data_IF_207560797372
#
_entry.id   IF_207560797372
#
_cell.length_a   1.000
_cell.length_b   1.000
_cell.length_c   1.000
_cell.angle_alpha   90.00
_cell.angle_beta   90.00
_cell.angle_gamma   90.00
#
_symmetry.space_group_name_H-M   'P 1'
#
loop_
_entity.id
_entity.type
_entity.pdbx_description
1 polymer ?
#
# COMPACT_ATOMS: atom_id res chain seq x y z
N UNK A 1 -6.01 20.04 -13.43
CA UNK A 1 -6.12 18.11 -13.49
C UNK A 1 -4.97 18.33 -13.31
N UNK A 2 -4.41 16.83 -13.25
CA UNK A 2 -2.97 15.90 -13.90
C UNK A 2 -3.58 15.04 -14.57
N UNK A 3 -3.20 15.36 -15.60
CA UNK A 3 -3.80 14.80 -17.02
C UNK A 3 -3.48 13.17 -17.33
N UNK A 4 -4.29 11.99 -17.66
CA UNK A 4 -3.63 10.45 -17.68
C UNK A 4 -2.78 10.00 -16.35
N UNK A 5 -3.11 10.47 -14.82
CA UNK A 5 -2.49 10.28 -13.76
C UNK A 5 -3.82 9.37 -13.19
N UNK A 6 -3.25 7.67 -13.17
CA UNK A 6 -4.57 7.25 -11.99
C UNK A 6 -4.54 6.57 -11.04
N UNK A 7 -2.95 6.71 -10.40
CA UNK A 7 -2.52 6.38 -9.12
C UNK A 7 -1.44 7.09 -8.94
N UNK A 8 -0.91 6.80 -7.60
CA UNK A 8 0.12 7.83 -7.09
C UNK A 8 1.27 6.67 -5.77
N UNK A 9 2.53 7.37 -6.21
CA UNK A 9 3.59 6.82 -4.95
C UNK A 9 3.64 7.94 -4.29
N UNK A 10 3.88 7.53 -3.06
CA UNK A 10 4.34 8.75 -2.05
C UNK A 10 5.56 9.50 -2.22
N UNK A 11 6.27 9.95 -1.87
CA UNK A 11 7.24 10.93 -1.62
C UNK A 11 8.36 10.05 -1.12
N UNK A 12 9.18 9.76 -2.05
CA UNK A 12 10.80 8.64 -0.96
C UNK A 12 10.35 7.03 -1.73
N UNK A 13 8.80 6.61 -2.57
CA UNK A 13 8.74 5.65 -2.74
C UNK A 13 9.34 5.37 -3.91
N UNK A 14 9.70 4.68 -4.62
CA UNK A 14 10.01 4.28 -6.48
C UNK A 14 9.42 3.28 -6.21
N UNK A 15 9.16 3.13 -7.52
CA UNK A 15 8.42 1.92 -8.55
C UNK A 15 7.92 2.34 -9.77
N UNK A 16 6.88 1.26 -9.88
CA UNK A 16 6.03 1.36 -10.87
C UNK A 16 4.70 2.38 -11.13
N UNK A 17 4.80 3.20 -11.89
CA UNK A 17 3.76 4.45 -12.04
C UNK A 17 2.92 4.06 -13.75
N UNK A 18 1.71 4.16 -13.67
CA UNK A 18 0.78 3.73 -15.23
C UNK A 18 0.57 5.52 -15.38
N UNK A 19 0.22 5.93 -16.15
CA UNK A 19 0.06 6.99 -16.96
C UNK A 19 -0.65 6.73 -17.89
N UNK A 20 -1.88 7.01 -18.51
CA UNK A 20 -2.94 7.10 -19.51
C UNK A 20 -2.34 8.28 -20.63
N UNK A 21 -2.11 7.36 -21.57
CA UNK A 21 -1.81 8.65 -23.13
C UNK A 21 -3.09 8.98 -23.49
N UNK A 22 -4.35 8.63 -23.66
CA UNK A 22 -5.05 8.76 -23.72
C UNK A 22 -6.59 8.47 -23.03
N UNK A 23 -7.85 9.53 -23.24
CA UNK A 23 -8.80 9.66 -22.61
C UNK A 23 -9.73 8.22 -22.71
N UNK A 24 -9.62 7.49 -23.38
CA UNK A 24 -10.14 5.87 -23.40
C UNK A 24 -9.20 5.11 -22.10
N UNK A 25 -7.96 5.26 -22.49
CA UNK A 25 -7.22 4.28 -21.45
C UNK A 25 -7.87 5.25 -19.78
N UNK A 26 -7.57 6.07 -19.96
CA UNK A 26 -7.94 7.38 -18.51
C UNK A 26 -9.12 6.59 -17.53
N UNK A 27 -10.02 6.39 -18.34
CA UNK A 27 -11.29 6.12 -17.90
C UNK A 27 -11.03 4.50 -17.80
N UNK A 28 -10.66 3.36 -18.30
CA UNK A 28 -10.51 2.39 -18.42
C UNK A 28 -9.38 2.08 -16.79
N UNK A 29 -8.11 2.62 -16.71
CA UNK A 29 -7.33 2.29 -15.96
C UNK A 29 -8.24 3.08 -14.44
N UNK A 30 -8.92 3.98 -14.37
CA UNK A 30 -9.27 4.66 -13.23
C UNK A 30 -10.87 3.85 -12.56
N UNK A 31 -11.14 2.98 -13.87
CA UNK A 31 -12.28 2.08 -13.05
C UNK A 31 -11.44 0.75 -12.49
N UNK A 32 -10.63 0.10 -13.50
CA UNK A 32 -9.79 -0.67 -12.72
C UNK A 32 -8.92 -0.44 -11.21
N UNK A 33 -8.53 0.57 -11.02
CA UNK A 33 -8.16 0.78 -9.63
C UNK A 33 -9.27 1.48 -8.68
N UNK A 34 -10.06 1.65 -9.02
CA UNK A 34 -11.38 1.76 -8.75
C UNK A 34 -12.29 0.82 -7.84
N UNK A 35 -12.07 -0.32 -8.68
CA UNK A 35 -12.75 -1.59 -8.92
C UNK A 35 -11.75 -2.68 -8.05
N UNK A 36 -10.55 -2.03 -7.57
CA UNK A 36 -9.73 -3.09 -7.59
C UNK A 36 -8.88 -4.53 -7.98
N UNK A 37 -9.11 -4.53 -9.55
CA UNK A 37 -8.61 -5.42 -10.41
C UNK A 37 -7.03 -5.47 -10.44
N UNK A 38 -6.45 -4.02 -9.62
CA UNK A 38 -4.89 -3.82 -10.53
C UNK A 38 -4.13 -4.81 -9.14
N UNK A 39 -3.67 -5.92 -9.57
CA UNK A 39 -2.65 -6.08 -8.55
C UNK A 39 -1.33 -5.36 -8.14
N UNK A 40 -1.19 -4.71 -7.08
CA UNK A 40 -0.34 -4.10 -6.41
C UNK A 40 0.79 -4.62 -5.55
N UNK A 41 1.66 -5.11 -5.72
CA UNK A 41 3.20 -5.42 -5.03
C UNK A 41 4.66 -4.61 -4.82
N UNK A 42 4.97 -4.58 -3.43
CA UNK A 42 5.70 -3.67 -3.07
C UNK A 42 6.76 -4.28 -2.31
N UNK A 43 8.63 -3.97 -2.40
CA UNK A 43 9.35 -4.71 -1.42
C UNK A 43 9.42 -3.29 -0.39
N UNK A 44 9.85 -3.63 1.00
CA UNK A 44 10.13 -3.05 1.71
C UNK A 44 11.23 -3.50 2.77
N UNK A 45 11.64 -2.44 3.41
CA UNK A 45 12.74 -2.87 4.74
C UNK A 45 11.81 -2.68 5.79
N UNK A 46 12.07 -3.26 7.06
CA UNK A 46 11.18 -3.09 8.35
C UNK A 46 12.28 -3.57 9.22
N UNK A 47 12.08 -3.34 10.28
CA UNK A 47 12.73 -3.40 11.55
C UNK A 47 12.25 -4.76 12.18
N UNK A 48 12.91 -5.53 12.51
CA UNK A 48 12.49 -7.41 13.28
C UNK A 48 11.75 -7.86 12.24
N UNK A 49 11.25 -9.32 12.57
CA UNK A 49 10.66 -10.41 11.94
C UNK A 49 8.91 -9.91 11.68
N UNK A 50 8.33 -9.56 10.76
CA UNK A 50 6.97 -9.41 11.14
C UNK A 50 6.15 -10.48 10.80
N UNK A 51 6.36 -11.30 10.20
CA UNK A 51 6.14 -13.23 9.90
C UNK A 51 7.72 -13.59 9.73
N UNK A 52 7.45 -15.27 10.16
CA UNK A 52 8.38 -16.01 9.90
C UNK A 52 8.98 -16.32 9.00
N UNK A 53 9.77 -16.57 8.10
CA UNK A 53 10.10 -17.39 6.68
C UNK A 53 9.94 -18.44 6.71
N UNK A 54 9.65 -18.29 5.30
CA UNK A 54 8.48 -19.46 4.77
C UNK A 54 8.10 -19.40 3.53
N UNK A 55 7.46 -20.53 2.65
CA UNK A 55 6.49 -20.25 1.59
C UNK A 55 5.12 -20.04 2.36
N UNK A 56 4.80 -20.52 3.03
CA UNK A 56 3.06 -20.21 3.30
C UNK A 56 2.90 -18.92 4.27
N UNK A 57 4.21 -18.76 5.22
CA UNK A 57 3.73 -17.79 6.14
C UNK A 57 3.38 -16.40 5.77
N UNK A 58 2.33 -15.63 6.14
CA UNK A 58 1.77 -14.49 5.49
C UNK A 58 0.79 -13.73 6.60
N UNK A 59 1.09 -12.67 6.93
CA UNK A 59 0.45 -11.98 8.05
C UNK A 59 -0.77 -10.89 7.18
N UNK A 60 -2.10 -10.77 7.27
CA UNK A 60 -2.91 -9.70 6.78
C UNK A 60 -2.89 -8.71 7.71
N UNK A 61 -3.10 -7.51 7.37
CA UNK A 61 -3.19 -6.27 8.08
C UNK A 61 -4.72 -5.64 7.59
N UNK A 62 -5.66 -5.65 8.60
CA UNK A 62 -6.66 -5.19 8.21
C UNK A 62 -7.02 -4.31 9.13
N UNK A 63 -7.70 -3.23 9.13
CA UNK A 63 -7.92 -2.42 9.72
C UNK A 63 -8.21 -0.28 8.90
N UNK A 64 -8.75 0.54 9.31
CA UNK A 64 -9.09 1.86 8.85
C UNK A 64 -7.83 2.53 9.44
N UNK A 65 -7.47 3.30 8.01
CA UNK A 65 -6.55 4.48 8.19
C UNK A 65 -7.33 5.54 7.90
N UNK A 66 -7.13 6.38 9.09
CA UNK A 66 -7.25 7.58 8.79
C UNK A 66 -6.22 8.82 9.00
N UNK A 67 -6.65 10.24 9.34
CA UNK A 67 -5.53 11.41 9.60
C UNK A 67 -4.96 10.57 11.06
N UNK A 68 -3.71 11.11 11.53
CA UNK A 68 -3.56 11.15 12.63
C UNK A 68 -4.03 12.12 13.62
N UNK A 69 -4.38 11.79 14.66
CA UNK A 69 -5.28 12.95 15.39
C UNK A 69 -4.30 14.65 15.81
N UNK A 70 -3.10 13.92 16.46
CA UNK A 70 -2.63 15.27 16.66
C UNK A 70 -1.55 15.49 15.56
N UNK A 71 -0.98 14.73 14.72
CA UNK A 71 -0.04 14.85 13.53
C UNK A 71 -0.73 15.41 12.50
N UNK A 72 -0.95 16.06 12.09
CA UNK A 72 -1.92 16.11 10.47
C UNK A 72 -1.24 15.81 9.74
N UNK A 73 0.38 15.66 9.24
CA UNK A 73 1.25 15.22 8.41
C UNK A 73 1.12 13.95 8.31
N UNK A 74 0.89 13.09 9.54
CA UNK A 74 0.91 11.76 9.27
C UNK A 74 -0.69 11.02 9.03
N UNK A 75 -0.55 9.68 8.65
CA UNK A 75 -1.69 8.75 9.20
C UNK A 75 -1.34 8.07 10.02
N UNK A 76 -2.31 7.30 10.30
CA UNK A 76 -2.31 6.13 12.11
C UNK A 76 -3.76 5.38 11.56
N UNK A 77 -3.53 4.13 12.01
CA UNK A 77 -4.48 3.32 12.43
C UNK A 77 -5.57 3.98 13.32
N UNK A 78 -6.90 3.94 12.88
CA UNK A 78 -7.71 4.35 13.90
C UNK A 78 -8.95 3.83 14.60
N UNK A 79 -9.88 4.38 14.84
CA UNK A 79 -10.80 3.30 15.34
C UNK A 79 -11.38 3.22 14.07
N UNK A 80 -12.79 2.17 14.01
CA UNK A 80 -14.22 1.76 12.94
C UNK A 80 -14.69 2.88 12.98
N UNK A 81 -15.11 3.49 11.78
CA UNK A 81 -15.85 4.62 11.41
C UNK A 81 -14.84 5.89 10.93
N UNK A 82 -13.68 5.96 11.76
CA UNK A 82 -12.52 7.21 11.95
C UNK A 82 -11.82 7.27 10.29
N UNK A 83 -11.64 6.05 10.02
CA UNK A 83 -11.02 6.29 8.84
C UNK A 83 -11.53 5.60 7.21
N UNK A 84 -10.77 4.74 6.45
CA UNK A 84 -11.19 4.11 5.26
C UNK A 84 -10.31 2.81 5.19
N UNK A 85 -10.87 2.13 4.99
CA UNK A 85 -11.05 0.66 5.04
C UNK A 85 -9.25 0.39 4.54
N UNK A 86 -8.31 -0.36 4.54
CA UNK A 86 -7.20 -0.50 4.19
C UNK A 86 -6.90 -2.14 4.37
N UNK A 87 -6.02 -2.27 3.50
CA UNK A 87 -6.15 -4.53 3.65
C UNK A 87 -4.72 -4.50 2.92
N UNK A 88 -3.93 -4.92 3.75
CA UNK A 88 -2.36 -5.27 3.38
C UNK A 88 -2.01 -6.70 3.47
N UNK A 89 -1.71 -7.41 2.36
CA UNK A 89 -0.54 -8.50 2.74
C UNK A 89 0.31 -9.03 2.91
N UNK A 90 1.45 -9.42 3.95
CA UNK A 90 2.95 -9.35 4.27
C UNK A 90 3.23 -10.20 4.25
N UNK A 91 4.26 -10.68 3.31
CA UNK A 91 4.94 -11.83 3.72
C UNK A 91 6.67 -11.24 3.94
N UNK A 92 7.61 -12.34 4.15
CA UNK A 92 9.13 -11.87 4.50
C UNK A 92 9.96 -12.92 3.52
N UNK A 93 10.69 -11.87 2.26
CA UNK A 93 11.15 -12.51 1.62
C UNK A 93 12.66 -12.60 2.04
N UNK A 94 13.44 -12.12 3.14
CA UNK A 94 14.82 -12.70 4.00
C UNK A 94 15.06 -11.73 5.24
N UNK A 95 15.40 -12.40 6.26
CA UNK A 95 16.24 -11.82 7.69
C UNK A 95 17.64 -11.55 7.54
N UNK A 96 17.95 -10.57 8.51
CA UNK A 96 19.18 -10.17 8.33
C UNK A 96 19.63 -10.48 9.88
N UNK A 97 18.18 -10.88 10.69
CA UNK A 97 18.29 -11.14 12.55
C UNK A 97 18.54 -9.29 12.61
N UNK A 98 18.22 -8.28 12.29
CA UNK A 98 17.51 -7.20 12.99
C UNK A 98 16.61 -6.16 11.77
N UNK A 99 16.56 -6.59 10.04
CA UNK A 99 16.12 -6.13 9.41
C UNK A 99 15.45 -6.80 8.53
N UNK A 100 13.91 -7.19 8.35
CA UNK A 100 13.63 -8.04 6.94
C UNK A 100 13.41 -7.27 5.77
N UNK A 101 14.00 -7.79 4.83
CA UNK A 101 13.32 -7.48 3.75
C UNK A 101 11.67 -8.23 3.55
N UNK A 102 10.50 -7.18 3.16
CA UNK A 102 9.31 -7.80 3.14
C UNK A 102 8.55 -7.32 1.57
N UNK A 103 7.82 -8.65 0.90
CA UNK A 103 6.49 -8.24 0.17
C UNK A 103 5.48 -7.74 0.33
N UNK A 104 4.78 -7.03 0.68
CA UNK A 104 3.86 -5.93 0.81
C UNK A 104 2.54 -6.42 -0.56
N UNK A 105 1.34 -6.77 -0.43
CA UNK A 105 0.85 -6.67 -1.44
C UNK A 105 -0.20 -6.01 -0.91
N UNK A 106 -0.70 -4.79 -1.50
CA UNK A 106 -1.97 -4.10 -1.45
C UNK A 106 -3.36 -3.74 -1.63
N UNK A 107 -4.39 -4.51 -1.96
CA UNK A 107 -5.55 -4.40 -2.33
C UNK A 107 -6.43 -3.22 -2.44
N UNK A 108 -5.93 -1.97 -1.26
CA UNK A 108 -6.23 -0.93 -1.32
C UNK A 108 -5.59 0.02 -1.63
N UNK A 109 -5.49 1.32 -2.05
CA UNK A 109 -4.11 2.37 -2.47
C UNK A 109 -5.01 3.52 -1.23
N UNK A 110 -4.91 3.14 0.33
CA UNK A 110 -4.86 4.76 1.10
C UNK A 110 -3.49 5.10 1.12
N UNK A 111 -3.67 6.64 1.52
CA UNK A 111 -2.39 7.73 1.64
C UNK A 111 -1.43 6.86 2.73
N UNK A 112 0.01 6.61 2.47
CA UNK A 112 0.96 6.30 3.47
C UNK A 112 0.40 4.71 3.63
N UNK A 113 -0.03 4.30 3.13
CA UNK A 113 -0.92 2.54 3.39
C UNK A 113 0.34 1.72 4.19
N UNK A 114 1.85 1.65 3.14
CA UNK A 114 2.31 0.37 4.16
C UNK A 114 3.50 1.11 4.69
N UNK A 115 3.22 2.00 5.42
CA UNK A 115 4.05 3.00 6.10
C UNK A 115 3.65 2.52 7.44
N UNK A 116 2.05 2.97 7.73
CA UNK A 116 1.50 3.06 9.01
C UNK A 116 1.20 1.54 9.52
#
# INVERSE_FOLDING_TARGET
GRPGIVHRLDKGTSGVMVVAKTAQALRKLSDAFKDRTVDKKYLAICHGLPVSTGSFSERILDGPIGRHPTHRQRMAVVAEGEGRHALSRVSTVAYDGKLALIRVSIETGRTHQIRV
#
